data_IF_227010693472
#
_entry.id   IF_227010693472
#
_cell.length_a   1.000
_cell.length_b   1.000
_cell.length_c   1.000
_cell.angle_alpha   90.00
_cell.angle_beta   90.00
_cell.angle_gamma   90.00
#
_symmetry.space_group_name_H-M   'P 1'
#
loop_
_entity.id
_entity.type
_entity.pdbx_description
1 polymer ?
#
# COMPACT_ATOMS: atom_id res chain seq x y z
N UNK A 1 -12.13 9.56 -13.70
CA UNK A 1 -13.19 9.91 -12.20
C UNK A 1 -12.39 11.18 -12.19
N UNK A 2 -12.64 12.42 -12.72
CA UNK A 2 -11.72 13.98 -12.75
C UNK A 2 -11.86 14.71 -12.25
N UNK A 3 -13.34 14.57 -11.94
CA UNK A 3 -13.96 15.61 -10.60
C UNK A 3 -14.06 17.22 -11.72
N UNK A 4 -12.64 17.82 -11.02
CA UNK A 4 -12.89 19.65 -11.04
C UNK A 4 -11.63 19.47 -12.67
N UNK A 5 -10.49 18.22 -12.70
CA UNK A 5 -10.17 17.80 -13.84
C UNK A 5 -8.87 18.33 -13.46
N UNK A 6 -8.83 18.90 -11.84
CA UNK A 6 -7.20 18.73 -11.57
C UNK A 6 -6.22 18.54 -11.99
N UNK A 7 -6.14 16.77 -11.61
CA UNK A 7 -5.08 15.73 -12.30
C UNK A 7 -5.15 16.28 -13.47
N UNK A 8 -5.80 16.12 -14.83
CA UNK A 8 -5.68 15.57 -15.83
C UNK A 8 -4.87 17.69 -16.09
N UNK A 9 -5.58 18.33 -16.02
CA UNK A 9 -5.00 19.53 -16.12
C UNK A 9 -3.59 19.60 -15.70
N UNK A 10 -3.00 18.99 -14.38
CA UNK A 10 -1.73 18.68 -14.42
C UNK A 10 -0.47 18.02 -15.29
N UNK A 11 -1.36 16.75 -15.30
CA UNK A 11 -0.53 16.23 -16.34
C UNK A 11 -0.21 16.88 -17.91
N UNK A 12 -1.19 17.68 -18.36
CA UNK A 12 -1.19 18.54 -19.23
C UNK A 12 -0.03 19.38 -19.31
N UNK A 13 0.07 20.23 -17.82
CA UNK A 13 0.79 21.48 -17.88
C UNK A 13 2.33 20.51 -17.48
N UNK A 14 2.57 20.08 -17.01
CA UNK A 14 3.71 19.69 -16.07
C UNK A 14 4.79 18.26 -16.68
N UNK A 15 3.67 17.23 -17.15
CA UNK A 15 4.37 16.78 -17.82
C UNK A 15 4.88 16.86 -19.33
N UNK A 16 6.43 16.19 -19.93
CA UNK A 16 6.75 16.32 -21.34
C UNK A 16 5.61 15.12 -22.01
N UNK A 17 5.80 15.44 -23.47
CA UNK A 17 5.39 14.37 -24.76
C UNK A 17 3.74 13.70 -24.48
N UNK A 18 2.87 14.78 -23.96
CA UNK A 18 1.79 14.61 -23.56
C UNK A 18 0.86 14.66 -24.23
N UNK A 19 0.78 13.18 -25.61
CA UNK A 19 0.18 13.33 -26.53
C UNK A 19 -1.83 13.81 -26.60
N UNK A 20 -2.21 13.17 -25.89
CA UNK A 20 -3.74 13.61 -25.22
C UNK A 20 -3.71 13.29 -23.78
N UNK A 21 -4.99 13.73 -22.78
CA UNK A 21 -5.39 13.86 -21.74
C UNK A 21 -7.27 13.61 -21.51
N UNK A 22 -7.63 12.13 -21.21
CA UNK A 22 -9.12 12.01 -21.42
C UNK A 22 -9.57 11.95 -20.22
N UNK A 23 -10.21 13.44 -19.30
CA UNK A 23 -10.78 13.76 -18.51
C UNK A 23 -11.97 13.18 -18.15
N UNK A 24 -11.86 12.03 -17.74
CA UNK A 24 -13.83 11.65 -17.51
C UNK A 24 -14.03 11.65 -16.33
N UNK A 25 -15.31 12.08 -16.51
CA UNK A 25 -16.02 11.77 -15.19
C UNK A 25 -17.85 11.04 -15.39
N UNK A 26 -18.47 10.80 -14.09
CA UNK A 26 -19.75 9.86 -14.50
C UNK A 26 -20.75 11.27 -14.34
N UNK A 27 -20.23 12.11 -13.58
CA UNK A 27 -21.04 13.64 -13.54
C UNK A 27 -21.17 14.65 -14.59
N UNK A 28 -22.22 14.87 -15.29
CA UNK A 28 -21.74 15.77 -16.63
C UNK A 28 -21.70 17.28 -15.84
N UNK A 29 -21.79 17.48 -14.59
CA UNK A 29 -21.17 18.83 -13.57
C UNK A 29 -20.00 18.81 -13.91
N UNK A 30 -19.41 17.80 -13.79
CA UNK A 30 -17.67 17.53 -13.23
C UNK A 30 -17.40 17.64 -14.46
N UNK A 31 -17.98 16.89 -15.74
CA UNK A 31 -17.57 17.42 -17.27
C UNK A 31 -17.48 18.62 -17.38
N UNK A 32 -18.59 19.28 -17.56
CA UNK A 32 -18.43 21.20 -17.64
C UNK A 32 -17.56 21.54 -16.26
N UNK A 33 -17.23 21.27 -15.74
CA UNK A 33 -16.57 22.23 -14.56
C UNK A 33 -14.90 21.97 -14.84
N UNK A 34 -14.67 20.71 -15.40
CA UNK A 34 -12.84 20.62 -16.14
C UNK A 34 -13.19 21.21 -17.86
N UNK A 35 -14.12 21.58 -18.12
CA UNK A 35 -14.72 22.60 -19.59
C UNK A 35 -13.86 24.41 -19.11
N UNK A 36 -14.62 24.50 -17.91
CA UNK A 36 -14.20 25.76 -17.28
C UNK A 36 -13.21 26.04 -17.09
N UNK A 37 -12.77 24.61 -16.02
CA UNK A 37 -11.47 24.91 -15.91
C UNK A 37 -9.91 24.71 -16.85
N UNK A 38 -10.30 23.96 -18.04
CA UNK A 38 -9.43 24.16 -18.83
C UNK A 38 -9.73 25.38 -19.54
N UNK A 39 -10.55 26.48 -20.04
CA UNK A 39 -10.68 27.26 -20.24
C UNK A 39 -9.78 28.54 -19.34
N UNK A 40 -9.96 28.57 -18.38
CA UNK A 40 -9.09 29.06 -17.17
C UNK A 40 -7.97 29.15 -16.99
N UNK A 41 -7.71 27.85 -16.86
CA UNK A 41 -5.68 27.67 -17.20
C UNK A 41 -5.25 27.84 -18.33
N UNK A 42 -5.73 27.76 -19.21
CA UNK A 42 -5.29 28.40 -20.94
C UNK A 42 -5.46 29.80 -20.76
N UNK A 43 -6.03 30.41 -20.31
CA UNK A 43 -5.91 32.40 -20.38
C UNK A 43 -5.31 32.72 -19.05
N UNK A 44 -4.51 31.91 -17.80
CA UNK A 44 -3.77 32.04 -16.88
C UNK A 44 -2.92 31.39 -17.85
N UNK A 45 -2.12 30.80 -18.23
CA UNK A 45 -1.30 29.89 -18.96
C UNK A 45 -0.83 30.36 -19.82
N UNK A 46 -0.67 31.56 -20.97
CA UNK A 46 -1.09 31.11 -22.47
C UNK A 46 -0.07 30.30 -23.34
N UNK A 47 1.57 30.25 -22.68
CA UNK A 47 2.54 29.19 -22.99
C UNK A 47 2.55 28.15 -22.96
N UNK A 48 1.37 27.61 -21.98
CA UNK A 48 1.03 25.98 -21.89
C UNK A 48 -0.66 25.82 -22.19
N UNK A 49 -1.24 27.22 -23.41
CA UNK A 49 -2.57 26.70 -23.70
C UNK A 49 -2.72 25.45 -24.66
N UNK A 50 -1.47 25.17 -26.03
CA UNK A 50 -1.49 24.24 -26.29
C UNK A 50 -1.18 22.69 -25.77
N UNK A 51 -1.25 22.73 -24.21
CA UNK A 51 -0.53 21.34 -23.87
C UNK A 51 -1.99 21.04 -23.01
N UNK A 52 -2.83 22.48 -22.71
CA UNK A 52 -4.08 22.36 -21.89
C UNK A 52 -5.01 22.28 -23.02
N UNK A 53 -4.85 22.45 -24.40
CA UNK A 53 -6.13 21.97 -25.62
C UNK A 53 -5.85 20.37 -25.22
N UNK A 54 -4.83 19.91 -25.23
CA UNK A 54 -4.75 18.23 -25.41
C UNK A 54 -5.61 17.90 -23.91
N UNK A 55 -6.28 18.12 -23.32
CA UNK A 55 -7.48 18.02 -22.35
C UNK A 55 -8.69 17.82 -23.12
N UNK A 56 -8.73 16.59 -23.00
CA UNK A 56 -10.30 16.18 -23.45
C UNK A 56 -11.73 15.84 -22.40
N UNK A 57 -12.33 16.50 -21.82
CA UNK A 57 -13.35 16.42 -20.71
C UNK A 57 -14.35 15.25 -21.52
N UNK A 58 -14.94 13.99 -20.86
CA UNK A 58 -15.54 13.12 -20.99
C UNK A 58 -16.74 13.16 -20.02
N UNK A 59 -17.80 12.87 -20.42
CA UNK A 59 -19.24 11.85 -19.62
C UNK A 59 -19.61 10.39 -19.54
N UNK A 60 -18.69 9.67 -19.10
CA UNK A 60 -19.08 8.43 -19.53
C UNK A 60 -18.48 7.79 -18.06
N UNK A 61 -19.60 6.36 -18.27
CA UNK A 61 -18.81 5.25 -17.01
C UNK A 61 -17.67 4.61 -17.34
N UNK A 62 -16.57 5.23 -16.11
CA UNK A 62 -15.31 5.11 -16.53
C UNK A 62 -14.69 3.45 -17.38
N UNK A 63 -16.21 2.19 -16.96
CA UNK A 63 -15.74 1.16 -17.24
C UNK A 63 -16.23 0.65 -18.90
N UNK A 64 -16.94 1.62 -19.37
CA UNK A 64 -17.64 1.72 -20.80
C UNK A 64 -16.15 2.48 -21.41
N UNK A 65 -15.50 3.71 -21.29
CA UNK A 65 -14.65 4.08 -21.73
C UNK A 65 -13.71 3.16 -21.49
N UNK A 66 -13.20 2.55 -20.78
CA UNK A 66 -11.95 1.73 -21.13
C UNK A 66 -12.37 0.27 -21.52
N UNK A 67 -13.25 0.07 -21.60
CA UNK A 67 -14.13 -0.86 -22.76
C UNK A 67 -13.71 -0.89 -24.36
N UNK A 68 -14.22 0.77 -24.71
CA UNK A 68 -13.95 1.48 -25.43
C UNK A 68 -12.71 1.68 -26.62
N UNK A 69 -11.63 1.42 -25.24
CA UNK A 69 -10.46 2.06 -25.49
C UNK A 69 -9.55 0.89 -25.09
N UNK A 70 -9.80 -0.31 -25.59
CA UNK A 70 -8.52 -1.46 -25.33
C UNK A 70 -7.42 -0.88 -25.92
N UNK A 71 -6.13 -1.36 -24.82
CA UNK A 71 -4.81 -1.25 -25.02
C UNK A 71 -4.23 0.49 -25.97
N UNK A 72 -5.02 1.20 -25.60
CA UNK A 72 -5.26 2.56 -26.05
C UNK A 72 -3.91 3.24 -25.32
N UNK A 73 -4.52 3.16 -23.83
CA UNK A 73 -3.87 4.47 -23.13
C UNK A 73 -2.35 4.23 -22.24
N UNK A 74 -1.21 5.07 -22.79
CA UNK A 74 0.20 4.41 -21.89
C UNK A 74 0.40 4.51 -20.79
N UNK A 75 -0.74 5.25 -19.69
CA UNK A 75 -1.49 5.78 -18.64
C UNK A 75 -2.86 5.90 -18.49
N UNK A 76 -3.22 4.75 -17.23
CA UNK A 76 -4.58 5.02 -16.80
C UNK A 76 -4.27 5.37 -15.03
N UNK A 77 -5.34 6.05 -14.62
CA UNK A 77 -5.18 6.56 -13.09
C UNK A 77 -6.57 6.63 -12.70
N UNK A 78 -6.93 5.47 -11.84
CA UNK A 78 -8.06 5.37 -11.35
C UNK A 78 -8.11 6.01 -9.99
N UNK A 79 -8.76 6.67 -9.55
CA UNK A 79 -8.74 7.26 -8.39
C UNK A 79 -10.40 7.79 -7.77
N UNK A 80 -11.04 6.39 -7.38
CA UNK A 80 -12.36 6.80 -7.09
C UNK A 80 -12.52 7.19 -5.45
N UNK A 81 -13.62 7.42 -4.98
CA UNK A 81 -14.18 7.55 -3.55
C UNK A 81 -14.38 6.26 -3.02
N UNK A 82 -13.54 5.80 -2.03
CA UNK A 82 -13.47 4.43 -1.37
C UNK A 82 -12.71 3.16 -2.12
N UNK A 83 -13.58 2.29 -3.30
CA UNK A 83 -12.94 1.38 -3.52
C UNK A 83 -12.82 1.35 -5.29
N UNK A 84 -11.60 1.00 -5.41
CA UNK A 84 -11.56 0.82 -7.33
C UNK A 84 -11.57 -0.60 -7.83
N UNK A 85 -12.41 -1.79 -7.20
CA UNK A 85 -12.47 -2.62 -7.74
C UNK A 85 -12.88 -3.54 -8.60
N UNK A 86 -14.36 -3.05 -8.86
CA UNK A 86 -15.74 -2.64 -9.63
C UNK A 86 -14.99 -2.41 -11.36
N UNK A 87 -14.16 -1.45 -10.89
CA UNK A 87 -13.12 -0.56 -12.03
C UNK A 87 -12.10 -1.32 -12.53
N UNK A 88 -10.91 -2.38 -11.66
CA UNK A 88 -10.44 -3.13 -12.68
C UNK A 88 -10.38 -3.63 -13.77
N UNK A 89 -10.62 -4.78 -13.76
CA UNK A 89 -10.98 -5.68 -14.91
C UNK A 89 -11.22 -4.55 -16.17
N UNK A 90 -11.45 -3.46 -16.37
CA UNK A 90 -11.76 -3.05 -17.48
C UNK A 90 -10.45 -1.98 -17.99
N UNK A 91 -9.82 -1.40 -16.45
CA UNK A 91 -8.58 -0.28 -16.41
C UNK A 91 -7.44 -1.46 -16.99
N UNK A 92 -7.47 -2.54 -16.59
CA UNK A 92 -5.94 -3.34 -16.79
C UNK A 92 -6.55 -3.69 -18.54
N UNK A 93 -7.43 -3.86 -19.03
CA UNK A 93 -7.35 -4.14 -20.62
C UNK A 93 -7.08 -2.49 -21.06
N UNK A 94 -7.40 -1.48 -20.56
CA UNK A 94 -7.85 -0.05 -21.48
C UNK A 94 -5.94 0.65 -21.66
N UNK A 95 -5.14 -0.02 -20.45
CA UNK A 95 -3.80 0.04 -20.38
C UNK A 95 -2.87 -0.52 -21.33
N UNK A 96 -1.92 0.25 -22.64
CA UNK A 96 -1.34 0.07 -23.29
C UNK A 96 -0.27 -0.92 -22.86
N UNK A 97 0.55 -2.13 -24.03
CA UNK A 97 1.47 -3.03 -23.73
C UNK A 97 2.87 -2.32 -23.11
N UNK A 98 2.97 -2.93 -21.98
CA UNK A 98 4.23 -2.20 -20.95
C UNK A 98 3.62 -0.75 -20.15
N UNK A 99 1.97 -0.12 -20.42
CA UNK A 99 2.05 1.17 -19.55
C UNK A 99 1.92 1.14 -18.37
N UNK A 100 0.99 2.51 -17.79
CA UNK A 100 1.42 2.21 -16.33
C UNK A 100 0.06 1.93 -15.83
N UNK A 101 -0.63 1.44 -14.83
CA UNK A 101 -2.06 1.80 -14.09
C UNK A 101 -1.76 1.97 -12.37
N UNK A 102 -2.59 3.25 -12.46
CA UNK A 102 -2.39 4.11 -11.09
C UNK A 102 -3.41 3.74 -10.62
N UNK A 103 -3.68 3.18 -9.17
CA UNK A 103 -4.47 2.66 -8.65
C UNK A 103 -5.13 3.10 -7.32
N UNK A 104 -5.72 4.11 -6.57
CA UNK A 104 -5.87 4.92 -5.07
C UNK A 104 -7.04 3.91 -4.78
N UNK A 105 -6.93 3.59 -3.41
CA UNK A 105 -8.33 3.05 -2.53
C UNK A 105 -7.97 3.94 -1.47
N UNK A 106 -9.50 4.31 -1.11
CA UNK A 106 -9.13 4.78 0.37
C UNK A 106 -10.24 4.29 1.34
N UNK A 107 -10.81 3.29 0.98
CA UNK A 107 -11.28 2.25 2.07
C UNK A 107 -10.64 1.46 3.01
N UNK A 108 -9.68 2.27 3.75
CA UNK A 108 -8.81 1.62 4.04
C UNK A 108 -9.44 0.53 5.38
N UNK A 109 -10.33 1.33 6.17
CA UNK A 109 -11.59 0.88 7.13
C UNK A 109 -11.76 -0.77 6.34
N UNK A 110 -12.10 -1.12 5.64
CA UNK A 110 -12.61 -2.27 4.96
C UNK A 110 -11.29 -3.00 4.87
N UNK A 111 -10.06 -2.53 3.96
CA UNK A 111 -8.30 -3.47 3.87
C UNK A 111 -8.04 -3.90 5.12
N UNK A 112 -8.08 -2.87 6.24
CA UNK A 112 -7.59 -2.76 7.42
C UNK A 112 -8.14 -4.02 8.36
N UNK A 113 -9.50 -4.75 7.90
CA UNK A 113 -9.86 -5.70 9.01
C UNK A 113 -11.30 -5.39 9.41
N UNK A 114 -11.63 -4.09 9.39
CA UNK A 114 -12.82 -3.66 10.51
C UNK A 114 -13.91 -4.30 9.86
N UNK A 115 -13.78 -4.62 8.77
CA UNK A 115 -15.15 -5.10 8.08
C UNK A 115 -14.96 -5.77 7.09
N UNK A 116 -14.29 -7.10 7.26
CA UNK A 116 -13.49 -8.04 6.33
C UNK A 116 -14.31 -9.15 5.61
N UNK A 117 -15.49 -9.15 5.37
CA UNK A 117 -16.52 -9.80 4.61
C UNK A 117 -16.80 -8.86 3.33
N UNK A 118 -16.69 -7.42 4.04
CA UNK A 118 -16.83 -6.34 2.89
C UNK A 118 -15.61 -6.35 2.07
N UNK A 119 -14.54 -6.58 2.97
CA UNK A 119 -13.22 -6.85 1.75
C UNK A 119 -13.20 -7.98 0.88
N UNK A 120 -13.79 -8.96 1.72
CA UNK A 120 -14.09 -10.06 0.61
C UNK A 120 -14.61 -10.00 -0.95
N UNK A 121 -16.00 -9.40 -0.39
CA UNK A 121 -16.82 -9.32 -1.39
C UNK A 121 -16.22 -8.34 -2.20
N UNK A 122 -14.99 -7.14 -1.89
CA UNK A 122 -14.80 -6.09 -2.65
C UNK A 122 -13.06 -6.65 -3.63
N UNK A 123 -12.57 -6.92 -2.96
CA UNK A 123 -11.14 -7.73 -2.95
C UNK A 123 -10.97 -9.24 -2.99
N UNK A 124 -12.05 -9.93 -2.80
CA UNK A 124 -11.37 -11.32 -2.84
C UNK A 124 -10.06 -11.55 -2.10
N UNK A 125 -10.04 -10.76 -0.79
CA UNK A 125 -9.12 -11.38 0.14
C UNK A 125 -9.66 -10.84 2.20
N UNK A 126 -9.64 -11.35 2.71
CA UNK A 126 -9.65 -11.93 4.10
C UNK A 126 -8.88 -11.19 4.84
N UNK A 127 -9.17 -9.65 5.06
CA UNK A 127 -7.88 -8.99 5.92
C UNK A 127 -7.55 -8.98 7.57
N UNK A 128 -6.55 -9.47 8.17
CA UNK A 128 -6.55 -9.32 9.09
C UNK A 128 -6.04 -8.06 10.14
N UNK A 129 -6.59 -8.27 11.41
CA UNK A 129 -6.51 -7.19 12.15
C UNK A 129 -4.97 -7.29 12.88
N UNK A 130 -4.11 -6.89 12.53
CA UNK A 130 -2.67 -6.79 12.63
C UNK A 130 -1.97 -5.60 12.50
N UNK A 131 -0.86 -5.25 13.33
CA UNK A 131 0.37 -4.24 13.40
C UNK A 131 0.32 -3.37 12.21
N UNK A 132 0.62 -4.57 10.97
CA UNK A 132 1.09 -4.62 9.15
C UNK A 132 -0.59 -4.04 8.74
N UNK A 133 -1.19 -3.81 9.04
CA UNK A 133 -2.89 -3.77 8.65
C UNK A 133 -2.67 -2.88 7.30
N UNK A 134 -1.96 -1.62 7.17
CA UNK A 134 -1.59 -0.39 6.54
C UNK A 134 -0.95 -1.66 4.98
N UNK A 135 0.93 -2.27 5.53
CA UNK A 135 1.09 -2.55 4.38
C UNK A 135 0.02 -3.85 3.99
N UNK A 136 -0.46 -4.41 4.61
CA UNK A 136 -1.61 -5.84 4.19
C UNK A 136 -2.56 -5.41 3.15
N UNK A 137 -3.07 -4.12 3.50
CA UNK A 137 -3.80 -3.34 2.55
C UNK A 137 -3.30 -2.65 1.12
N UNK A 138 -2.25 -2.33 0.96
CA UNK A 138 -1.07 -2.15 -0.20
C UNK A 138 -1.35 -3.64 -0.86
N UNK A 139 -0.87 -4.93 -0.05
CA UNK A 139 -0.64 -5.87 -0.66
C UNK A 139 -2.36 -6.91 -1.25
N UNK A 140 -3.25 -6.43 -0.19
CA UNK A 140 -4.48 -6.93 -1.08
C UNK A 140 -5.09 -5.88 -2.28
N UNK A 141 -4.76 -5.09 -2.10
CA UNK A 141 -4.70 -4.00 -3.86
C UNK A 141 -4.14 -4.40 -4.79
N UNK A 142 -3.03 -4.61 -4.65
CA UNK A 142 -2.06 -5.37 -5.53
C UNK A 142 -2.59 -7.04 -6.06
N UNK A 143 -2.92 -7.52 -5.21
CA UNK A 143 -3.72 -8.71 -5.02
C UNK A 143 -4.53 -9.28 -6.14
N UNK A 144 -5.44 -7.97 -6.21
CA UNK A 144 -7.00 -7.75 -6.81
C UNK A 144 -6.62 -7.40 -8.31
N UNK A 145 -5.15 -5.87 -8.43
CA UNK A 145 -5.20 -5.51 -9.50
C UNK A 145 -4.89 -7.20 -10.31
N UNK A 146 -3.65 -7.45 -9.79
CA UNK A 146 -3.29 -8.93 -10.83
C UNK A 146 -4.48 -10.08 -10.98
N UNK A 147 -5.32 -10.13 -9.77
CA UNK A 147 -6.64 -11.21 -10.32
C UNK A 147 -7.21 -10.15 -11.61
N UNK A 148 -7.31 -9.36 -11.88
CA UNK A 148 -8.37 -8.60 -12.36
C UNK A 148 -7.19 -9.15 -14.15
N UNK A 149 -6.03 -8.40 -13.86
CA UNK A 149 -5.15 -8.48 -15.15
C UNK A 149 -5.16 -10.03 -15.61
N UNK A 150 -4.57 -11.33 -15.08
CA UNK A 150 -4.92 -12.70 -15.07
C UNK A 150 -5.97 -12.94 -15.99
N UNK A 151 -6.98 -12.76 -15.42
CA UNK A 151 -8.43 -13.41 -16.23
C UNK A 151 -8.34 -12.76 -18.18
N UNK A 152 -7.26 -11.39 -18.04
CA UNK A 152 -7.22 -11.17 -19.65
C UNK A 152 -5.59 -11.80 -20.10
N UNK A 153 -5.25 -12.74 -19.56
CA UNK A 153 -3.99 -12.87 -19.78
C UNK A 153 -2.50 -12.08 -20.11
N UNK A 154 -2.95 -11.18 -18.47
CA UNK A 154 -1.87 -10.26 -18.57
C UNK A 154 -1.53 -10.33 -17.25
N UNK A 155 -0.35 -9.55 -17.21
CA UNK A 155 0.34 -9.60 -14.98
C UNK A 155 0.56 -8.27 -15.09
N UNK A 156 0.84 -7.73 -13.81
CA UNK A 156 1.01 -6.77 -13.02
C UNK A 156 2.80 -6.76 -12.77
N UNK A 157 3.45 -5.96 -12.99
CA UNK A 157 4.88 -5.42 -12.54
C UNK A 157 4.68 -3.98 -11.46
N UNK A 158 4.42 -4.36 -9.79
CA UNK A 158 4.61 -3.09 -9.06
C UNK A 158 6.20 -2.21 -9.45
N UNK A 159 5.70 -1.17 -8.83
CA UNK A 159 6.69 0.11 -9.75
C UNK A 159 6.80 0.46 -8.16
N UNK A 160 5.54 1.45 -7.78
CA UNK A 160 5.83 2.00 -5.88
C UNK A 160 4.20 1.66 -6.05
N UNK A 161 4.45 1.33 -4.28
CA UNK A 161 3.22 1.02 -3.64
C UNK A 161 2.89 1.62 -2.08
N UNK A 162 2.06 2.52 -1.80
CA UNK A 162 2.10 3.19 -0.22
C UNK A 162 0.97 3.51 0.38
N UNK A 163 1.34 3.48 1.15
CA UNK A 163 0.20 3.48 2.55
C UNK A 163 0.38 5.31 2.52
N UNK A 164 -0.27 6.13 2.65
CA UNK A 164 -0.35 7.67 2.59
C UNK A 164 -1.41 7.76 3.54
N UNK A 165 -0.88 8.66 4.36
CA UNK A 165 -2.39 8.88 5.93
C UNK A 165 -3.54 8.49 5.97
N UNK A 166 -4.46 8.20 5.30
CA UNK A 166 -5.58 7.89 4.88
C UNK A 166 -6.09 6.62 3.84
N UNK A 167 -5.37 6.65 2.54
CA UNK A 167 -5.62 5.52 1.68
C UNK A 167 -4.40 5.03 1.10
N UNK A 168 -4.87 4.12 0.48
CA UNK A 168 -3.29 3.30 -0.41
C UNK A 168 -3.45 3.33 -2.18
N UNK A 169 -1.99 3.62 -2.43
CA UNK A 169 -1.83 4.38 -3.97
C UNK A 169 -0.86 3.34 -4.36
N UNK A 170 -1.28 2.40 -5.35
CA UNK A 170 -0.26 1.61 -6.68
C UNK A 170 -0.04 1.76 -7.64
N UNK A 171 1.38 1.63 -8.37
CA UNK A 171 1.72 1.69 -9.27
C UNK A 171 2.17 0.88 -10.22
N UNK A 172 1.54 0.74 -10.99
CA UNK A 172 2.08 -0.90 -11.71
C UNK A 172 2.06 -0.95 -13.37
N UNK A 173 2.92 -1.68 -13.65
CA UNK A 173 3.11 -1.56 -14.92
C UNK A 173 1.88 -3.11 -15.58
N UNK A 174 1.31 -2.43 -16.98
CA UNK A 174 0.66 -3.98 -17.20
C UNK A 174 1.17 -4.59 -18.14
N UNK A 175 1.67 -5.93 -18.67
CA UNK A 175 2.48 -6.55 -19.63
C UNK A 175 1.17 -7.86 -19.91
N UNK A 176 0.99 -8.32 -21.34
CA UNK A 176 0.50 -9.20 -21.79
C UNK A 176 1.76 -10.47 -21.69
N UNK A 177 1.44 -11.36 -21.08
CA UNK A 177 2.24 -12.69 -21.47
C UNK A 177 1.59 -14.08 -20.31
N UNK A 178 1.15 -14.40 -21.27
CA UNK A 178 0.78 -15.79 -21.13
C UNK A 178 1.82 -16.81 -20.12
N UNK A 179 2.88 -17.16 -20.22
CA UNK A 179 3.73 -17.35 -19.50
C UNK A 179 3.79 -16.81 -17.84
N UNK A 180 3.72 -15.51 -17.89
CA UNK A 180 4.10 -14.86 -16.51
C UNK A 180 2.53 -15.06 -15.71
N UNK A 181 1.83 -15.19 -16.24
CA UNK A 181 0.06 -15.14 -15.71
C UNK A 181 0.39 -16.43 -15.08
N UNK A 182 1.20 -17.42 -15.75
CA UNK A 182 0.79 -18.81 -14.91
C UNK A 182 2.10 -18.90 -13.39
N UNK A 183 2.73 -17.40 -13.12
CA UNK A 183 3.50 -17.87 -12.05
C UNK A 183 2.94 -16.53 -10.93
N UNK A 184 1.47 -16.32 -11.18
CA UNK A 184 0.72 -15.39 -10.54
C UNK A 184 0.14 -15.79 -8.88
N UNK A 185 -0.08 -17.56 -8.92
CA UNK A 185 -0.42 -17.94 -7.87
C UNK A 185 0.79 -18.01 -7.04
N UNK A 186 2.10 -17.67 -7.45
CA UNK A 186 3.14 -17.76 -6.33
C UNK A 186 3.60 -16.58 -6.33
N UNK A 187 3.15 -15.71 -6.34
CA UNK A 187 3.32 -14.55 -6.03
C UNK A 187 1.99 -13.91 -5.10
N UNK A 188 0.91 -14.74 -4.54
CA UNK A 188 0.20 -14.56 -3.53
C UNK A 188 0.06 -15.66 -2.29
N UNK A 189 -0.32 -15.27 -1.40
CA UNK A 189 -0.10 -15.58 0.30
C UNK A 189 -1.19 -15.67 1.04
N UNK A 190 -2.03 -17.08 1.50
CA UNK A 190 -2.49 -16.65 2.95
C UNK A 190 -1.62 -16.67 3.74
N UNK A 191 -2.65 -15.27 5.05
CA UNK A 191 -1.18 -15.10 6.49
C UNK A 191 -1.88 -15.88 7.06
N UNK A 192 -1.12 -16.45 8.21
CA UNK A 192 -1.50 -17.21 9.60
C UNK A 192 -0.92 -15.99 10.64
N UNK A 193 -2.54 -15.21 10.98
CA UNK A 193 -1.64 -14.58 12.29
C UNK A 193 -2.09 -15.00 13.41
N UNK A 194 -1.22 -15.55 14.44
CA UNK A 194 -1.55 -15.83 15.83
C UNK A 194 -2.09 -14.98 16.65
N UNK A 195 -3.04 -15.46 17.21
CA UNK A 195 -4.06 -14.35 18.15
C UNK A 195 -3.45 -14.07 19.13
N UNK A 196 -2.62 -15.01 19.48
CA UNK A 196 -1.85 -14.76 21.21
C UNK A 196 -0.47 -13.80 21.30
N UNK A 197 -0.19 -13.45 19.75
CA UNK A 197 1.00 -12.74 19.59
C UNK A 197 1.23 -12.19 18.28
N UNK A 198 2.23 -11.42 18.25
CA UNK A 198 2.46 -10.89 16.73
C UNK A 198 3.12 -11.27 15.96
N UNK A 199 3.41 -13.07 16.09
CA UNK A 199 3.65 -13.69 15.24
C UNK A 199 2.97 -14.39 13.92
N UNK A 200 3.38 -14.08 12.78
CA UNK A 200 2.36 -14.25 11.49
C UNK A 200 3.46 -15.44 10.42
N UNK A 201 3.02 -16.24 9.52
CA UNK A 201 3.58 -16.62 8.59
C UNK A 201 2.60 -16.86 7.42
N UNK A 202 3.56 -17.03 6.18
CA UNK A 202 2.92 -16.72 5.11
C UNK A 202 2.90 -17.95 4.30
N UNK A 203 1.40 -18.55 3.81
CA UNK A 203 1.32 -19.53 3.28
C UNK A 203 1.20 -18.96 1.53
N UNK A 204 2.06 -19.55 0.67
CA UNK A 204 2.03 -19.63 -1.16
C UNK A 204 0.73 -20.04 -1.56
N UNK A 205 0.07 -19.44 -2.15
CA UNK A 205 -1.34 -20.46 -3.22
C UNK A 205 -0.93 -21.13 -4.33
N UNK A 206 0.60 -21.25 -4.56
CA UNK A 206 1.12 -21.40 -5.74
C UNK A 206 2.81 -22.16 -5.65
N UNK A 207 3.48 -22.50 -6.33
CA UNK A 207 4.99 -22.43 -6.07
C UNK A 207 5.30 -23.39 -7.65
N UNK A 208 6.61 -22.41 -8.25
CA UNK A 208 7.18 -22.98 -9.68
C UNK A 208 8.55 -23.79 -8.88
N UNK A 209 8.64 -24.60 -9.69
CA UNK A 209 10.14 -25.89 -9.53
C UNK A 209 10.40 -25.08 -10.93
N UNK A 210 11.41 -25.19 -11.59
CA UNK A 210 12.46 -25.08 -12.57
C UNK A 210 13.43 -26.26 -12.45
N UNK A 211 13.13 -27.70 -13.95
CA UNK A 211 14.47 -28.15 -13.84
C UNK A 211 14.97 -28.03 -15.47
N UNK A 212 16.08 -27.52 -15.65
CA UNK A 212 16.83 -27.21 -16.91
C UNK A 212 15.48 -26.36 -17.48
N UNK A 213 15.29 -26.92 -19.06
CA UNK A 213 14.44 -25.60 -19.36
C UNK A 213 12.57 -25.78 -19.33
N UNK A 214 12.13 -26.48 -18.26
CA UNK A 214 11.08 -26.99 -18.44
C UNK A 214 10.52 -26.49 -16.57
N UNK A 215 9.46 -25.53 -16.78
CA UNK A 215 9.02 -24.66 -15.50
C UNK A 215 7.41 -25.55 -14.83
N UNK A 216 7.82 -26.18 -13.66
CA UNK A 216 6.57 -26.67 -13.36
C UNK A 216 5.86 -25.71 -12.43
N UNK A 217 4.60 -25.54 -12.52
CA UNK A 217 3.43 -25.21 -11.19
C UNK A 217 2.45 -25.76 -10.26
N UNK A 218 2.58 -25.85 -9.26
CA UNK A 218 2.28 -26.93 -8.30
C UNK A 218 1.64 -25.81 -7.55
N UNK A 219 0.65 -26.68 -6.47
CA UNK A 219 -0.19 -25.53 -5.54
C UNK A 219 1.12 -25.45 -4.22
N UNK A 220 0.60 -24.37 -3.59
CA UNK A 220 1.26 -24.31 -2.27
C UNK A 220 1.55 -25.45 -1.47
N UNK A 221 2.89 -25.83 -0.78
CA UNK A 221 2.74 -26.65 0.34
C UNK A 221 2.54 -26.61 1.60
N UNK A 222 1.56 -27.63 2.04
CA UNK A 222 0.98 -26.71 3.76
C UNK A 222 0.22 -27.89 4.22
N UNK A 223 -0.17 -27.67 5.23
CA UNK A 223 0.40 -25.88 6.23
C UNK A 223 1.98 -26.04 6.48
N UNK A 224 1.85 -24.48 6.38
CA UNK A 224 2.98 -24.28 7.12
C UNK A 224 3.01 -23.93 8.44
N UNK A 225 1.92 -23.49 9.32
CA UNK A 225 1.94 -23.61 10.26
C UNK A 225 1.84 -24.68 11.11
N UNK A 226 1.80 -25.31 12.46
CA UNK A 226 1.09 -25.81 13.13
C UNK A 226 -0.13 -25.58 13.93
N UNK A 227 -1.30 -26.64 14.60
CA UNK A 227 -2.34 -26.04 14.54
C UNK A 227 -2.32 -24.99 15.95
N UNK A 228 -1.06 -25.14 16.84
CA UNK A 228 -0.95 -23.89 17.50
C UNK A 228 0.34 -23.45 17.46
N UNK A 229 0.82 -22.32 18.12
CA UNK A 229 1.85 -21.08 18.11
C UNK A 229 3.02 -21.71 18.57
N UNK A 230 4.03 -22.47 18.10
CA UNK A 230 4.95 -22.42 18.50
C UNK A 230 5.88 -22.33 20.08
N UNK A 231 5.62 -20.20 19.53
CA UNK A 231 5.98 -19.28 20.61
C UNK A 231 5.14 -19.36 21.83
N UNK A 232 3.60 -19.32 21.36
CA UNK A 232 2.67 -19.01 22.70
C UNK A 232 1.90 -19.73 23.27
N UNK A 233 1.29 -20.93 22.25
CA UNK A 233 0.58 -22.12 22.34
C UNK A 233 -0.61 -21.45 22.06
N UNK A 234 -1.15 -20.68 21.66
CA UNK A 234 -2.52 -19.98 20.59
C UNK A 234 -2.83 -20.50 19.72
N UNK A 235 -3.96 -20.40 19.27
CA UNK A 235 -4.52 -20.84 17.77
C UNK A 235 -4.16 -19.98 16.79
N UNK A 236 -3.99 -20.12 15.54
CA UNK A 236 -3.74 -19.08 14.30
C UNK A 236 -5.03 -18.61 13.37
N UNK A 237 -5.53 -17.15 13.41
CA UNK A 237 -6.09 -16.86 12.31
C UNK A 237 -5.99 -16.79 10.55
N UNK A 238 -6.42 -17.25 10.05
CA UNK A 238 -6.01 -17.13 8.92
C UNK A 238 -6.43 -16.08 7.74
N UNK A 239 -6.12 -15.34 7.16
CA UNK A 239 -6.47 -14.64 6.20
C UNK A 239 -5.92 -14.03 5.15
N UNK A 240 -5.97 -13.31 3.96
CA UNK A 240 -5.81 -13.29 2.84
C UNK A 240 -6.97 -13.73 1.21
N UNK A 241 -5.89 -14.19 0.15
CA UNK A 241 -4.65 -14.10 -0.13
C UNK A 241 -4.60 -12.96 0.14
N UNK A 242 -2.97 -12.28 0.03
CA UNK A 242 -2.24 -10.87 -0.46
C UNK A 242 -1.24 -11.43 -1.20
N UNK A 243 -0.56 -9.98 -2.20
CA UNK A 243 0.24 -9.74 -2.71
C UNK A 243 1.37 -10.45 -1.47
N UNK A 244 2.50 -11.24 -1.89
CA UNK A 244 3.63 -11.58 -1.47
C UNK A 244 5.47 -11.32 -1.66
N UNK A 245 5.07 -10.84 -3.58
CA UNK A 245 5.99 -10.42 -3.68
C UNK A 245 6.33 -9.17 -3.30
N UNK A 246 7.50 -8.49 -4.35
CA UNK A 246 8.28 -7.24 -4.07
C UNK A 246 7.26 -6.39 -4.62
N UNK A 247 6.75 -5.54 -3.41
CA UNK A 247 5.87 -4.06 -3.98
C UNK A 247 6.58 -2.60 -4.94
N UNK A 248 7.77 -3.05 -4.71
CA UNK A 248 7.89 -1.68 -5.19
C UNK A 248 9.67 -2.42 -6.44
N UNK A 249 9.85 -1.27 -7.29
CA UNK A 249 10.81 -1.43 -8.28
C UNK A 249 11.85 -0.22 -7.24
N UNK A 250 13.23 -1.45 -7.57
CA UNK A 250 14.13 -0.50 -6.66
C UNK A 250 14.79 0.46 -7.80
N UNK A 251 14.95 0.29 -9.03
CA UNK A 251 15.64 0.92 -9.99
C UNK A 251 14.72 2.22 -10.15
N UNK A 252 13.20 2.13 -10.40
CA UNK A 252 12.10 2.91 -10.62
C UNK A 252 12.24 4.03 -9.23
N UNK A 253 12.72 3.11 -7.80
CA UNK A 253 12.52 3.97 -7.07
C UNK A 253 13.48 5.42 -6.60
N UNK A 254 14.57 4.71 -7.13
CA UNK A 254 15.62 5.70 -7.27
C UNK A 254 15.73 6.45 -8.63
N UNK A 255 15.72 5.68 -9.27
CA UNK A 255 15.19 7.24 -10.74
C UNK A 255 14.22 8.25 -10.02
N UNK A 256 13.02 8.08 -9.47
CA UNK A 256 12.12 8.82 -8.99
C UNK A 256 12.46 9.61 -8.28
N UNK A 257 13.19 9.27 -7.25
CA UNK A 257 14.01 9.83 -6.43
C UNK A 257 14.82 11.07 -6.84
N UNK A 258 15.57 10.74 -7.54
CA UNK A 258 17.14 11.75 -8.50
C UNK A 258 16.11 12.71 -9.01
N UNK A 259 14.76 11.91 -10.01
CA UNK A 259 14.10 13.42 -10.51
C UNK A 259 13.27 14.18 -9.70
N UNK A 260 12.70 13.67 -8.39
CA UNK A 260 12.36 14.64 -7.83
C UNK A 260 12.83 16.33 -6.72
N UNK A 261 14.34 15.09 -6.44
CA UNK A 261 15.58 15.63 -6.13
C UNK A 261 16.03 17.05 -6.80
N UNK A 262 16.34 16.68 -8.14
CA UNK A 262 16.74 17.67 -8.91
C UNK A 262 15.58 19.02 -9.30
N UNK A 263 14.40 18.46 -9.03
CA UNK A 263 12.93 19.26 -9.38
C UNK A 263 12.47 19.73 -8.09
N UNK A 264 13.16 20.11 -6.80
CA UNK A 264 12.69 20.48 -5.69
C UNK A 264 11.71 21.24 -5.42
N UNK A 265 11.77 22.30 -6.64
CA UNK A 265 11.25 23.60 -5.97
C UNK A 265 9.91 23.75 -6.80
N UNK A 266 9.55 22.40 -7.91
CA UNK A 266 8.50 22.31 -8.76
C UNK A 266 7.33 21.40 -8.06
N UNK A 267 7.74 21.20 -6.66
CA UNK A 267 6.56 20.23 -5.67
C UNK A 267 6.50 20.98 -4.55
N UNK A 268 5.22 21.62 -4.52
CA UNK A 268 4.55 21.84 -3.14
C UNK A 268 5.21 20.66 -2.02
N UNK A 269 4.97 19.64 -1.85
CA UNK A 269 4.97 18.50 -1.03
C UNK A 269 6.18 17.92 -0.82
N UNK A 270 7.47 18.21 -1.59
CA UNK A 270 8.46 18.07 -1.63
C UNK A 270 8.82 17.13 -0.35
N UNK A 271 8.84 17.85 0.78
CA UNK A 271 9.41 17.20 1.85
C UNK A 271 9.04 15.51 2.14
N UNK A 272 7.62 16.01 2.12
CA UNK A 272 6.58 14.34 2.14
C UNK A 272 7.33 13.26 0.80
N UNK A 273 7.04 14.14 -0.07
CA UNK A 273 7.34 13.03 -1.51
C UNK A 273 8.63 12.51 -1.14
N UNK A 274 9.90 13.32 -1.18
CA UNK A 274 11.29 12.99 -0.60
C UNK A 274 11.07 11.82 0.34
N UNK A 275 10.37 12.25 1.71
CA UNK A 275 10.52 11.20 2.90
C UNK A 275 10.17 9.86 2.96
N UNK A 276 8.73 9.72 2.05
CA UNK A 276 8.26 8.39 1.33
C UNK A 276 8.93 7.73 0.30
N UNK A 277 9.48 8.70 -0.22
CA UNK A 277 10.52 7.59 -1.22
C UNK A 277 11.24 7.16 -0.80
N UNK A 278 11.85 7.98 0.43
CA UNK A 278 13.86 7.60 0.66
C UNK A 278 13.12 6.49 1.89
N UNK A 279 11.71 6.32 2.58
CA UNK A 279 11.22 4.98 2.85
C UNK A 279 11.30 4.00 2.65
N UNK A 280 10.31 3.86 1.37
CA UNK A 280 9.94 3.17 0.37
C UNK A 280 11.24 1.89 -0.66
N UNK A 281 12.63 3.71 -0.46
CA UNK A 281 14.18 3.05 -0.47
C UNK A 281 14.88 2.25 -0.35
N UNK A 282 14.64 2.55 1.35
CA UNK A 282 15.34 1.50 2.39
C UNK A 282 14.54 0.32 3.24
N UNK A 283 13.59 0.20 2.51
CA UNK A 283 12.78 -1.15 2.60
C UNK A 283 13.38 -2.14 2.12
N UNK A 284 13.15 -3.51 2.99
CA UNK A 284 13.46 -4.92 2.36
C UNK A 284 12.14 -5.15 1.49
N UNK A 285 12.51 -5.12 0.24
CA UNK A 285 11.45 -5.68 -1.21
C UNK A 285 10.92 -7.24 -1.09
N UNK A 286 12.23 -7.94 -0.33
CA UNK A 286 11.69 -9.53 -0.23
C UNK A 286 11.09 -10.10 1.20
N UNK A 287 10.66 -8.79 1.67
CA UNK A 287 9.98 -9.49 3.06
C UNK A 287 9.19 -8.67 3.41
N UNK A 288 7.54 -9.28 3.13
CA UNK A 288 6.42 -9.05 3.29
C UNK A 288 5.87 -8.77 4.66
N UNK A 289 4.86 -8.15 4.94
CA UNK A 289 4.66 -7.21 6.30
C UNK A 289 5.86 -7.10 7.56
N UNK A 290 5.28 -6.42 8.43
CA UNK A 290 6.38 -6.18 9.63
C UNK A 290 5.91 -6.65 10.87
N UNK A 291 6.75 -6.57 12.11
CA UNK A 291 6.57 -6.62 13.08
C UNK A 291 6.46 -5.46 13.52
N UNK A 292 6.14 -5.29 15.25
CA UNK A 292 6.31 -3.72 15.80
C UNK A 292 6.74 -4.24 17.08
N UNK A 293 7.78 -3.76 17.37
CA UNK A 293 8.21 -3.66 18.66
C UNK A 293 8.05 -3.93 19.85
N UNK A 294 7.24 -2.75 20.22
CA UNK A 294 5.73 -2.01 20.36
C UNK A 294 5.29 -2.86 21.14
N UNK A 295 4.34 -3.61 20.70
CA UNK A 295 3.36 -4.49 20.29
C UNK A 295 4.12 -6.05 20.93
N UNK A 296 5.63 -6.21 20.62
CA UNK A 296 5.70 -7.66 21.33
C UNK A 296 6.35 -7.35 22.52
N UNK A 297 6.79 -6.23 22.83
CA UNK A 297 7.08 -5.92 24.25
C UNK A 297 5.98 -5.91 25.54
N UNK A 298 4.78 -5.18 25.10
CA UNK A 298 3.04 -5.70 25.21
C UNK A 298 2.97 -6.46 25.29
N UNK A 299 3.22 -7.63 24.84
CA UNK A 299 2.94 -9.42 24.41
C UNK A 299 3.91 -9.68 26.14
N UNK A 300 5.20 -9.06 26.07
CA UNK A 300 5.58 -9.88 27.12
C UNK A 300 5.85 -9.13 28.54
N UNK A 301 4.93 -8.15 28.28
CA UNK A 301 4.81 -7.01 29.91
C UNK A 301 5.79 -6.06 29.90
N UNK A 302 6.70 -5.63 28.89
CA UNK A 302 8.22 -5.64 28.92
C UNK A 302 8.93 -3.99 28.66
N UNK A 303 9.28 -2.92 29.50
CA UNK A 303 9.81 -1.76 28.22
C UNK A 303 10.36 -2.39 27.26
N UNK A 304 9.89 -2.51 25.94
CA UNK A 304 10.89 -2.93 24.80
C UNK A 304 12.30 -1.88 24.68
N UNK A 305 13.78 -2.76 24.12
CA UNK A 305 14.65 -1.84 24.19
C UNK A 305 14.55 -0.88 22.67
N UNK A 306 15.20 0.07 23.02
CA UNK A 306 15.48 0.98 21.60
C UNK A 306 15.45 0.44 20.47
N UNK A 307 14.66 0.62 19.24
CA UNK A 307 14.55 0.37 18.34
C UNK A 307 16.22 0.15 17.85
N UNK A 308 17.06 1.05 17.90
CA UNK A 308 18.59 0.89 17.19
C UNK A 308 18.96 -0.23 17.82
N UNK A 309 18.81 -0.38 19.34
CA UNK A 309 19.63 -1.61 19.96
C UNK A 309 18.92 -2.87 18.91
N UNK A 310 17.55 -2.62 18.98
CA UNK A 310 17.00 -4.38 19.00
C UNK A 310 17.39 -4.50 17.27
N UNK A 311 17.24 -3.29 16.31
CA UNK A 311 18.00 -3.50 15.32
C UNK A 311 19.16 -3.89 15.00
N UNK A 312 20.34 -3.72 15.59
CA UNK A 312 22.00 -3.60 16.32
C UNK A 312 21.62 -5.53 16.84
N UNK A 313 20.64 -5.95 17.60
CA UNK A 313 20.72 -7.55 17.90
C UNK A 313 20.40 -8.37 17.01
N UNK A 314 18.90 -7.74 15.83
CA UNK A 314 19.42 -8.53 14.36
C UNK A 314 20.18 -8.41 13.88
N UNK A 315 21.09 -7.46 13.50
CA UNK A 315 22.25 -7.51 12.23
C UNK A 315 23.44 -8.42 12.90
N UNK A 316 23.51 -8.33 14.16
CA UNK A 316 24.46 -9.17 15.13
C UNK A 316 24.09 -10.95 14.85
N UNK A 317 22.56 -11.39 14.80
CA UNK A 317 22.41 -12.04 14.43
C UNK A 317 22.72 -12.86 13.15
N UNK A 318 23.28 -11.98 11.89
CA UNK A 318 23.12 -12.24 10.91
C UNK A 318 22.22 -12.02 9.84
N UNK A 319 21.09 -11.69 10.35
CA UNK A 319 19.93 -11.03 9.58
C UNK A 319 19.56 -9.57 9.23
N UNK A 320 19.01 -9.22 8.20
CA UNK A 320 18.88 -8.03 7.37
C UNK A 320 17.48 -7.51 8.35
N UNK A 321 17.64 -6.16 8.67
CA UNK A 321 16.57 -5.60 8.38
C UNK A 321 16.15 -3.72 7.92
N UNK A 322 15.08 -3.64 8.58
CA UNK A 322 14.71 -2.08 7.47
C UNK A 322 13.77 -1.91 8.43
N UNK A 323 13.23 -0.84 7.80
CA UNK A 323 12.03 0.40 8.53
C UNK A 323 11.00 -0.37 7.31
N UNK A 324 9.73 0.52 7.86
CA UNK A 324 8.40 0.53 6.82
C UNK A 324 7.92 1.65 6.90
N UNK A 325 7.59 2.37 5.35
CA UNK A 325 6.93 3.18 4.90
C UNK A 325 5.47 3.88 5.59
N UNK A 326 4.96 2.06 5.73
CA UNK A 326 3.43 2.37 6.10
C UNK A 326 3.73 2.22 7.40
N UNK A 327 4.47 2.32 8.31
CA UNK A 327 4.65 2.28 10.04
C UNK A 327 5.63 3.06 10.89
N UNK A 328 5.74 3.82 11.58
CA UNK A 328 6.73 4.20 12.02
C UNK A 328 7.39 3.32 13.24
N UNK A 329 6.77 2.38 13.68
CA UNK A 329 6.89 1.52 14.70
C UNK A 329 7.55 -0.05 14.05
N UNK A 330 7.36 0.41 12.40
CA UNK A 330 7.49 -1.15 11.52
C UNK A 330 8.38 -1.46 11.43
N UNK A 331 8.88 -2.59 11.59
CA UNK A 331 10.49 -3.16 11.42
C UNK A 331 10.26 -4.97 10.55
N UNK A 332 11.04 -4.56 9.70
CA UNK A 332 10.73 -5.37 8.41
C UNK A 332 11.84 -6.56 8.85
N UNK A 333 11.75 -7.81 8.91
CA UNK A 333 13.74 -9.01 9.08
C UNK A 333 13.15 -10.01 8.28
N UNK A 334 14.63 -10.62 7.58
CA UNK A 334 14.29 -12.03 7.50
C UNK A 334 14.95 -12.81 8.43
N UNK A 335 14.99 -12.34 9.88
CA UNK A 335 14.71 -12.98 11.04
C UNK A 335 13.78 -14.42 11.38
N UNK A 336 13.97 -15.49 11.41
CA UNK A 336 13.00 -16.45 12.22
C UNK A 336 11.89 -15.80 13.48
N UNK A 337 11.22 -15.92 13.77
CA UNK A 337 10.29 -15.22 14.75
C UNK A 337 10.46 -15.61 16.09
N UNK A 338 11.39 -16.56 15.68
CA UNK A 338 12.02 -17.39 17.00
C UNK A 338 13.25 -16.68 17.50
N UNK A 339 13.99 -16.43 16.28
CA UNK A 339 14.99 -15.60 16.86
C UNK A 339 14.33 -14.09 17.15
N UNK A 340 13.48 -13.59 17.27
CA UNK A 340 13.09 -12.33 17.40
C UNK A 340 12.62 -12.41 19.16
N UNK A 341 11.97 -13.41 19.30
CA UNK A 341 11.61 -14.04 20.63
C UNK A 341 12.93 -14.26 21.42
N UNK A 342 13.85 -14.89 20.90
CA UNK A 342 15.41 -15.37 22.12
C UNK A 342 15.53 -13.51 22.32
N UNK A 343 15.85 -12.52 21.21
CA UNK A 343 16.53 -11.27 21.81
C UNK A 343 15.88 -10.43 22.67
N UNK A 344 14.54 -10.82 22.68
CA UNK A 344 13.89 -10.69 23.72
C UNK A 344 13.66 -11.13 25.14
N UNK A 345 13.59 -12.28 24.67
CA UNK A 345 13.98 -12.81 26.26
C UNK A 345 15.18 -12.86 26.73
N UNK A 346 15.86 -12.53 26.00
CA UNK A 346 17.62 -11.87 26.60
C UNK A 346 17.14 -10.63 27.19
N UNK A 347 16.75 -9.71 26.34
CA UNK A 347 16.51 -8.35 27.17
C UNK A 347 15.69 -8.69 28.23
N UNK A 348 14.43 -9.33 28.63
CA UNK A 348 13.56 -9.21 29.54
C UNK A 348 14.66 -10.21 30.86
N UNK A 349 15.84 -11.35 30.71
CA UNK A 349 16.25 -11.32 31.80
C UNK A 349 17.52 -10.12 31.93
N UNK A 350 17.86 -9.26 31.47
CA UNK A 350 18.82 -8.31 31.92
C UNK A 350 17.91 -7.03 32.34
N UNK A 351 16.12 -7.00 32.13
CA UNK A 351 15.51 -6.01 32.76
C UNK A 351 14.30 -7.14 33.43
N UNK A 352 13.89 -7.23 34.15
CA UNK A 352 13.44 -8.10 34.74
C UNK A 352 11.80 -7.77 34.52
N UNK A 353 10.49 -8.75 34.25
CA UNK A 353 9.52 -7.82 34.40
C UNK A 353 8.47 -8.52 35.70
N UNK A 354 7.13 -7.93 36.18
CA UNK A 354 6.86 -8.47 37.18
C UNK A 354 6.09 -9.62 36.88
N UNK A 355 6.72 -10.89 37.54
CA UNK A 355 5.27 -12.22 37.81
C UNK A 355 3.85 -11.98 37.43
N UNK A 356 3.76 -12.45 36.65
CA UNK A 356 2.05 -12.44 36.19
C UNK A 356 2.06 -14.35 36.87
N UNK A 357 0.55 -14.11 37.44
CA UNK A 357 -0.15 -15.51 37.62
C UNK A 357 -0.61 -16.23 36.76
N UNK A 358 -1.21 -15.48 35.76
CA UNK A 358 -2.31 -15.68 34.82
C UNK A 358 -1.46 -16.14 33.23
N UNK A 359 -1.79 -17.31 32.87
CA UNK A 359 -1.15 -18.25 31.65
C UNK A 359 -1.30 -17.13 30.39
N UNK A 360 -0.75 -16.28 30.26
CA UNK A 360 -0.81 -15.32 28.92
C UNK A 360 0.53 -15.36 27.74
N UNK A 361 -0.33 -15.31 27.05
CA UNK A 361 1.06 -15.41 25.96
C UNK A 361 2.66 -15.16 26.03
N UNK A 362 2.73 -14.03 27.00
CA UNK A 362 4.07 -13.27 27.67
C UNK A 362 4.89 -14.53 27.66
N UNK A 363 4.21 -14.85 29.32
CA UNK A 363 4.74 -16.04 29.85
C UNK A 363 4.87 -17.40 29.26
N UNK A 364 4.34 -17.71 27.71
CA UNK A 364 4.18 -19.07 27.41
C UNK A 364 5.52 -19.04 26.44
N UNK A 365 5.88 -17.51 26.25
CA UNK A 365 7.11 -17.40 25.68
C UNK A 365 8.41 -17.12 26.66
N UNK A 366 8.21 -16.63 27.16
CA UNK A 366 9.17 -16.35 28.32
C UNK A 366 9.99 -17.51 29.22
N UNK A 367 8.53 -18.75 29.25
CA UNK A 367 9.06 -20.10 29.85
C UNK A 367 10.15 -20.94 29.13
N UNK A 368 10.56 -20.21 27.64
CA UNK A 368 11.83 -21.04 27.01
C UNK A 368 12.92 -20.43 27.37
N UNK A 369 14.22 -21.03 27.61
CA UNK A 369 15.41 -21.37 27.71
C UNK A 369 15.70 -20.08 25.73
N UNK A 370 16.44 -19.19 25.52
CA UNK A 370 17.11 -18.33 24.35
C UNK A 370 18.04 -19.18 23.37
N UNK A 371 17.47 -19.90 22.48
CA UNK A 371 18.58 -20.46 21.91
C UNK A 371 19.57 -19.62 21.31
N UNK A 372 19.16 -18.30 21.04
CA UNK A 372 20.40 -17.36 20.29
C UNK A 372 20.72 -16.21 21.78
N UNK A 373 21.54 -15.99 21.87
CA UNK A 373 21.93 -15.41 22.90
C UNK A 373 22.23 -13.90 22.25
N UNK A 374 21.65 -12.95 22.33
CA UNK A 374 21.66 -11.50 21.85
C UNK A 374 22.81 -10.97 21.98
N UNK A 375 22.82 -10.22 21.04
CA UNK A 375 24.92 -9.34 20.96
C UNK A 375 23.95 -8.06 20.79
N UNK A 376 24.21 -6.91 22.28
CA UNK A 376 23.50 -5.71 21.87
C UNK A 376 24.81 -4.68 21.37
N UNK A 377 26.23 -4.97 20.75
CA UNK A 377 26.56 -4.11 20.05
C UNK A 377 26.14 -2.85 18.91
N UNK A 378 26.27 -1.82 19.57
CA UNK A 378 25.52 -1.12 18.73
C UNK A 378 26.30 -1.19 17.18
N UNK A 379 25.20 -1.62 16.14
CA UNK A 379 26.09 -1.82 14.76
C UNK A 379 25.43 -0.02 14.17
N UNK A 380 26.30 0.49 13.40
CA UNK A 380 25.94 1.99 12.01
C UNK A 380 24.81 1.65 11.46
N UNK A 381 24.85 0.41 10.84
CA UNK A 381 23.63 -0.15 9.92
C UNK A 381 22.15 -0.37 10.90
N UNK A 382 22.35 -0.71 11.28
CA UNK A 382 20.81 -0.26 12.22
C UNK A 382 20.12 0.51 12.07
N UNK A 383 20.72 1.93 11.98
CA UNK A 383 19.86 3.14 11.34
C UNK A 383 20.48 3.38 9.74
N UNK A 384 19.08 3.45 9.50
CA UNK A 384 18.94 4.06 7.99
C UNK A 384 20.13 5.48 7.94
N UNK A 385 20.51 4.99 6.19
CA UNK A 385 21.19 6.87 6.28
C UNK A 385 20.77 7.94 6.22
N UNK A 386 19.42 7.67 5.69
CA UNK A 386 18.32 9.00 5.84
C UNK A 386 18.27 9.14 7.27
N UNK A 387 18.29 8.85 8.15
CA UNK A 387 18.32 9.06 9.46
C UNK A 387 19.68 9.90 10.24
N UNK A 388 20.93 9.22 9.58
CA UNK A 388 21.73 9.60 9.56
C UNK A 388 22.13 11.28 9.11
N UNK A 389 21.39 10.78 7.98
CA UNK A 389 21.67 12.80 7.14
C UNK A 389 20.43 13.89 7.61
N UNK A 390 19.80 13.20 8.54
CA UNK A 390 18.24 14.41 8.86
C UNK A 390 17.09 14.45 8.40
N UNK A 391 17.09 13.21 7.38
CA UNK A 391 15.92 13.23 6.22
C UNK A 391 14.37 13.22 7.19
N UNK A 392 13.21 13.84 7.36
CA UNK A 392 12.42 13.30 7.42
C UNK A 392 11.55 12.16 6.83
N UNK A 393 11.36 11.44 8.08
CA UNK A 393 11.00 9.71 7.09
C UNK A 393 9.47 9.32 7.34
N UNK A 394 8.60 10.29 8.03
CA UNK A 394 7.30 10.46 8.38
C UNK A 394 7.20 11.80 8.04
N UNK A 395 6.14 11.82 7.28
CA UNK A 395 5.54 13.20 6.76
C UNK A 395 4.36 13.83 7.77
N UNK A 396 4.81 14.82 8.16
CA UNK A 396 4.02 15.67 9.57
C UNK A 396 2.42 15.53 9.25
N UNK A 397 1.79 15.44 10.41
CA UNK A 397 0.44 15.19 10.41
C UNK A 397 -0.39 16.23 10.12
N UNK A 398 -1.05 15.87 8.75
CA UNK A 398 -1.81 17.27 8.37
C UNK A 398 -2.44 18.31 9.25
N UNK A 399 -2.78 19.33 8.56
CA UNK A 399 -3.75 20.18 9.33
C UNK A 399 -5.36 20.19 9.32
N UNK A 400 -5.57 20.33 10.81
CA UNK A 400 -6.82 20.62 11.05
C UNK A 400 -7.96 20.48 9.83
N UNK A 401 -7.82 20.39 8.84
CA UNK A 401 -8.65 20.60 7.68
C UNK A 401 -8.42 20.01 6.51
N UNK A 402 -7.45 19.03 6.57
CA UNK A 402 -7.00 17.74 5.74
C UNK A 402 -7.72 16.78 6.04
N UNK A 403 -8.42 16.42 4.67
CA UNK A 403 -8.94 14.89 4.70
C UNK A 403 -9.76 14.70 3.51
N UNK A 404 -10.07 13.48 3.14
CA UNK A 404 -11.09 13.41 2.23
C UNK A 404 -12.76 13.70 1.91
N UNK A 405 -12.75 15.23 1.78
CA UNK A 405 -14.34 15.28 2.16
C UNK A 405 -15.63 14.57 1.31
N UNK A 406 -16.60 14.55 2.32
CA UNK A 406 -18.01 13.96 1.66
C UNK A 406 -18.09 14.15 0.25
N UNK A 407 -18.44 13.12 -0.44
CA UNK A 407 -18.73 13.12 -1.62
C UNK A 407 -19.44 14.18 -1.87
N UNK A 408 -19.52 15.08 -3.05
CA UNK A 408 -20.57 16.16 -3.32
C UNK A 408 -22.23 15.51 -3.44
N UNK A 409 -22.79 15.50 -2.81
CA UNK A 409 -24.14 15.04 -2.88
C UNK A 409 -25.42 15.99 -3.44
N UNK A 410 -26.10 15.52 -4.39
CA UNK A 410 -27.82 16.10 -4.63
C UNK A 410 -28.37 16.76 -3.08
N UNK A 411 -28.14 16.44 -2.17
CA UNK A 411 -28.69 16.86 -0.92
C UNK A 411 -28.71 18.27 -0.87
N UNK A 412 -27.38 18.94 -0.83
CA UNK A 412 -27.25 20.44 -0.98
C UNK A 412 -28.02 20.98 -1.76
N UNK A 413 -28.37 21.20 -2.97
CA UNK A 413 -29.49 21.56 -4.13
C UNK A 413 -30.88 21.42 -3.44
N UNK A 414 -31.34 20.38 -2.66
CA UNK A 414 -32.28 20.13 -2.33
C UNK A 414 -32.92 21.14 -1.19
N UNK A 415 -31.44 20.92 -0.11
CA UNK A 415 -31.83 21.97 0.87
C UNK A 415 -31.98 23.49 0.88
N UNK A 416 -30.87 24.11 -0.28
CA UNK A 416 -30.65 25.42 -0.61
C UNK A 416 -31.81 25.84 -1.65
N UNK A 417 -32.72 24.92 -2.19
CA UNK A 417 -34.17 25.56 -3.15
C UNK A 417 -35.46 24.95 -2.31
N UNK A 418 -35.23 24.21 -1.10
CA UNK A 418 -36.15 24.40 0.13
C UNK A 418 -36.54 25.39 0.59
N UNK A 419 -34.82 25.72 1.12
CA UNK A 419 -34.36 27.44 1.92
C UNK A 419 -35.28 28.73 0.85
N UNK A 420 -34.90 28.54 0.06
CA UNK A 420 -35.15 29.38 -1.27
C UNK A 420 -36.71 29.60 -1.20
N UNK A 421 -37.60 28.33 -1.26
CA UNK A 421 -38.77 28.10 -1.41
C UNK A 421 -39.68 28.90 -0.48
N UNK A 422 -38.89 29.06 1.25
CA UNK A 422 -39.34 29.29 2.26
C UNK A 422 -39.37 30.61 2.26
N UNK A 423 -38.43 31.24 1.73
CA UNK A 423 -37.70 32.79 1.87
C UNK A 423 -38.69 33.58 0.66
N UNK A 424 -39.30 33.00 -0.41
CA UNK A 424 -40.43 33.31 -1.25
C UNK A 424 -41.73 32.86 -0.84
N UNK A 425 -41.98 32.05 0.13
CA UNK A 425 -43.15 31.92 0.21
C UNK A 425 -43.45 32.50 1.95
N UNK A 426 -42.42 33.71 2.28
CA UNK A 426 -42.51 34.79 3.62
C UNK A 426 -42.36 35.82 3.24
N UNK A 427 -42.62 36.42 1.76
CA UNK A 427 -42.70 37.64 1.25
C UNK A 427 -43.99 37.68 0.66
N UNK A 428 -44.91 36.87 0.45
CA UNK A 428 -46.44 36.92 -0.25
C UNK A 428 -46.98 36.87 1.40
#
# INVERSE_FOLDING_TARGET
MSATGLRALRYAQELEDVGCVVANDLDPTAAEAIERNKAYNALCNPDKADAISRVIPHNEDVRMVCMKHEKMFDVVDLDPYGTPSILLDSAVTAVKEGGLLLVTATDMAVLCGNNSEVAWAKYQSYPLRAKYCHEAAVRILLAAVENAAIKHKRHIVPVLSLSIDFYIRVFVRVYTSPLQMKQSPSKLSYVFQCVGCDTFELQPVGRQSTKGNVTKYHPGAGPVVPQRCPNCGWHYNMGGPIWSDPIHDKTWLKNIKEEVEKNKDRYPGYGKVHALLTMAQEELPDVPLHYDLHSMGGTLKATPPNHWLFKSAIINAGYRVSGCHSSALGIKTDAPVETLWDILRCWVKEHPVKPCSEATPGQAILSKEPAHTANWTRVPGAMSNAQKDGVARFPQNPTENWGPKRRAGKYKDAVYEAKRRREEEEED
#
